data_IF_340498241733
#
_entry.id   IF_340498241733
#
_cell.length_a   1.000
_cell.length_b   1.000
_cell.length_c   1.000
_cell.angle_alpha   90.00
_cell.angle_beta   90.00
_cell.angle_gamma   90.00
#
_symmetry.space_group_name_H-M   'P 1'
#
loop_
_entity.id
_entity.type
_entity.pdbx_description
1 polymer ?
#
# COMPACT_ATOMS: atom_id res chain seq x y z
N UNK A 1 73.32 -3.15 22.26
CA UNK A 1 71.56 -3.91 22.63
C UNK A 1 70.66 -3.55 21.50
N UNK A 2 70.22 -3.99 20.92
CA UNK A 2 69.25 -3.49 19.85
C UNK A 2 67.85 -3.66 20.64
N UNK A 3 67.11 -2.33 20.55
CA UNK A 3 65.60 -2.66 21.33
C UNK A 3 64.69 -2.62 19.68
N UNK A 4 63.84 -4.06 19.66
CA UNK A 4 62.88 -4.24 19.03
C UNK A 4 61.49 -3.23 19.23
N UNK A 5 61.23 -2.04 18.37
CA UNK A 5 59.62 -2.20 18.63
C UNK A 5 58.76 -2.52 17.57
N UNK A 6 58.03 -3.56 18.60
CA UNK A 6 56.59 -4.09 17.51
C UNK A 6 55.07 -3.02 17.31
N UNK A 7 55.11 -2.21 16.17
CA UNK A 7 54.03 -2.07 15.72
C UNK A 7 52.71 -2.47 15.91
N UNK A 8 52.04 -3.06 16.72
CA UNK A 8 50.65 -3.59 16.29
C UNK A 8 49.51 -3.03 16.23
N UNK A 9 49.32 -2.88 14.54
CA UNK A 9 48.12 -2.84 13.85
C UNK A 9 47.03 -3.14 14.21
N UNK A 10 46.55 -2.66 14.58
CA UNK A 10 44.60 -3.01 14.46
C UNK A 10 43.84 -2.33 13.38
N UNK A 11 43.49 -3.43 12.79
CA UNK A 11 42.73 -3.22 11.36
C UNK A 11 41.29 -3.33 12.01
N UNK A 12 40.46 -2.23 11.91
CA UNK A 12 39.01 -2.13 12.21
C UNK A 12 38.71 -2.33 10.91
N UNK A 13 37.91 -3.36 10.34
CA UNK A 13 37.29 -3.99 9.84
C UNK A 13 35.80 -3.27 9.67
N UNK A 14 35.65 -1.86 9.16
CA UNK A 14 33.99 -1.10 8.92
C UNK A 14 33.73 -2.63 7.94
N UNK A 15 32.67 -2.72 8.68
CA UNK A 15 31.52 -3.54 7.50
C UNK A 15 30.42 -2.69 7.19
N UNK A 16 30.06 -2.46 6.20
CA UNK A 16 29.35 -1.69 5.57
C UNK A 16 28.04 -2.39 5.93
N UNK A 17 27.04 -1.40 6.40
CA UNK A 17 25.88 -1.37 7.01
C UNK A 17 24.92 -1.63 5.39
N UNK A 18 24.69 -3.08 4.72
CA UNK A 18 23.88 -3.19 3.80
C UNK A 18 22.17 -3.14 4.35
N UNK A 19 21.54 -1.80 4.39
CA UNK A 19 20.40 -1.79 4.72
C UNK A 19 19.41 -2.59 3.72
N UNK A 20 19.38 -3.81 4.13
CA UNK A 20 18.11 -4.72 3.25
C UNK A 20 17.05 -3.45 2.80
N UNK A 21 16.54 -2.70 2.07
CA UNK A 21 16.00 -2.55 1.51
C UNK A 21 14.67 -2.79 1.42
N UNK A 22 13.80 -3.71 2.37
CA UNK A 22 12.57 -4.07 3.36
C UNK A 22 11.43 -3.47 2.38
N UNK A 23 11.01 -3.77 1.35
CA UNK A 23 9.88 -3.65 0.53
C UNK A 23 8.66 -4.48 1.09
N UNK A 24 8.49 -4.02 2.59
CA UNK A 24 7.33 -4.74 3.25
C UNK A 24 6.32 -3.99 2.67
N UNK A 25 5.60 -5.00 2.35
CA UNK A 25 3.86 -4.85 1.77
C UNK A 25 2.67 -3.47 2.51
N UNK A 26 3.72 -3.26 3.68
CA UNK A 26 2.74 -2.44 4.84
C UNK A 26 4.20 -1.40 5.38
N UNK A 27 3.93 -0.48 5.48
CA UNK A 27 4.57 0.55 6.03
C UNK A 27 4.70 0.50 7.75
N UNK A 28 5.53 1.02 8.28
CA UNK A 28 6.02 1.43 9.56
C UNK A 28 4.34 1.96 10.18
N UNK A 29 4.02 1.74 11.30
CA UNK A 29 2.84 1.83 12.21
C UNK A 29 3.65 3.50 12.57
N UNK A 30 2.27 3.99 11.94
CA UNK A 30 2.30 5.90 12.64
C UNK A 30 1.08 5.96 13.28
N UNK A 31 1.29 6.73 14.81
CA UNK A 31 0.36 6.99 15.89
C UNK A 31 -0.54 7.96 14.71
N UNK A 32 -2.12 7.83 15.44
CA UNK A 32 -3.26 8.94 15.07
C UNK A 32 -3.54 9.87 16.36
N UNK A 33 -2.74 11.20 15.66
CA UNK A 33 -3.02 12.32 16.36
C UNK A 33 -4.72 13.02 16.39
N UNK A 34 -4.55 13.39 17.27
CA UNK A 34 -5.96 14.18 17.39
C UNK A 34 -6.08 15.51 16.51
N UNK A 35 -4.83 15.88 16.29
CA UNK A 35 -4.49 17.50 15.78
C UNK A 35 -4.49 16.79 13.93
N UNK A 36 -4.20 16.07 13.27
CA UNK A 36 -3.68 15.37 12.16
C UNK A 36 -4.71 15.32 10.99
N UNK A 37 -5.53 16.05 9.93
CA UNK A 37 -5.91 15.04 9.23
C UNK A 37 -4.76 14.48 8.21
N UNK A 38 -5.51 13.19 8.54
CA UNK A 38 -5.00 11.84 8.12
C UNK A 38 -4.74 12.03 5.96
N UNK A 39 -3.18 11.79 5.87
CA UNK A 39 -3.30 11.92 4.17
C UNK A 39 -4.17 10.99 3.27
N UNK A 40 -4.93 10.46 4.30
CA UNK A 40 -5.90 9.47 2.88
C UNK A 40 -7.65 9.14 3.82
N UNK A 41 -8.66 8.87 3.18
CA UNK A 41 -9.54 8.57 3.54
C UNK A 41 -9.76 7.03 3.29
N UNK A 42 -10.84 6.93 4.67
CA UNK A 42 -11.31 5.35 4.64
C UNK A 42 -12.69 5.41 5.05
N UNK A 43 -13.09 3.79 5.10
CA UNK A 43 -14.52 3.94 5.28
C UNK A 43 -15.67 4.24 4.30
N UNK A 44 -15.10 3.51 3.20
CA UNK A 44 -16.38 3.81 1.88
C UNK A 44 -17.61 2.49 1.76
N UNK A 45 -17.47 2.02 2.77
CA UNK A 45 -18.68 0.71 2.65
C UNK A 45 -19.35 1.23 4.09
N UNK A 46 -20.60 0.85 4.11
CA UNK A 46 -21.35 0.42 5.60
C UNK A 46 -20.93 -0.45 6.63
N UNK A 47 -20.23 -1.46 5.61
CA UNK A 47 -19.64 -2.53 6.41
C UNK A 47 -18.63 -2.28 6.78
N UNK A 48 -18.09 -1.31 6.57
CA UNK A 48 -16.50 -1.14 6.70
C UNK A 48 -16.62 -0.05 8.25
N UNK A 49 -17.93 0.86 7.96
CA UNK A 49 -17.65 1.70 9.28
C UNK A 49 -17.97 1.16 10.44
N UNK A 50 -19.20 0.25 10.28
CA UNK A 50 -19.73 -0.51 11.21
C UNK A 50 -18.74 -1.13 11.92
N UNK A 51 -17.64 -2.36 11.28
CA UNK A 51 -16.37 -2.45 11.33
C UNK A 51 -15.62 -1.16 12.33
N UNK A 52 -15.13 -0.43 11.73
CA UNK A 52 -13.89 0.32 12.62
C UNK A 52 -15.08 1.06 13.99
N UNK A 53 -16.28 1.20 13.92
CA UNK A 53 -17.23 1.23 15.22
C UNK A 53 -17.11 0.19 16.33
N UNK A 54 -16.64 -1.04 15.78
CA UNK A 54 -16.47 -2.21 16.33
C UNK A 54 -15.56 -2.12 17.06
N UNK A 55 -14.20 -2.24 16.40
CA UNK A 55 -12.78 -1.76 16.81
C UNK A 55 -12.71 -0.81 17.42
N UNK A 56 -13.15 0.45 17.40
CA UNK A 56 -13.16 1.39 18.80
C UNK A 56 -14.06 0.74 19.83
N UNK A 57 -14.90 0.23 20.15
CA UNK A 57 -15.85 -0.47 21.45
C UNK A 57 -14.79 -0.90 22.33
N UNK A 58 -14.22 -2.46 21.32
CA UNK A 58 -13.66 -3.26 21.73
C UNK A 58 -12.01 -2.38 22.57
N UNK A 59 -11.24 -1.57 21.59
CA UNK A 59 -10.16 -0.94 21.64
C UNK A 59 -10.67 0.35 23.50
N UNK A 60 -11.80 0.34 23.47
CA UNK A 60 -12.68 1.17 25.15
C UNK A 60 -12.77 0.45 25.82
N UNK A 61 -12.94 -0.66 25.65
CA UNK A 61 -13.58 -1.49 26.52
C UNK A 61 -12.29 -2.23 27.31
N UNK A 62 -11.24 -2.54 26.40
CA UNK A 62 -9.67 -2.88 26.80
C UNK A 62 -8.66 -2.03 27.92
N UNK A 63 -8.87 -0.56 27.35
CA UNK A 63 -8.81 0.29 28.05
C UNK A 63 -9.32 0.56 29.06
N UNK A 64 -10.71 0.77 29.35
CA UNK A 64 -11.61 1.07 30.85
C UNK A 64 -11.27 -0.58 31.74
N UNK A 65 -11.07 -1.60 31.27
CA UNK A 65 -10.91 -2.69 32.41
C UNK A 65 -9.24 -2.60 32.70
N UNK A 66 -8.42 -1.50 32.21
CA UNK A 66 -6.93 -1.71 32.60
C UNK A 66 -7.03 0.01 33.25
N UNK A 67 -8.13 0.78 33.60
CA UNK A 67 -8.04 2.66 33.85
C UNK A 67 -6.97 2.84 32.56
N UNK A 68 -6.93 2.84 31.43
CA UNK A 68 -5.88 3.52 30.80
C UNK A 68 -6.49 4.19 29.55
N UNK A 69 -5.96 5.44 28.98
CA UNK A 69 -6.46 5.84 27.89
C UNK A 69 -5.27 4.91 26.74
N UNK A 70 -6.44 4.73 25.52
CA UNK A 70 -6.09 3.98 24.43
C UNK A 70 -5.24 4.67 23.51
N UNK A 71 -4.49 4.09 22.78
CA UNK A 71 -3.70 4.73 21.62
C UNK A 71 -4.12 4.36 20.01
N UNK A 72 -3.83 5.13 19.13
CA UNK A 72 -4.48 4.79 18.08
C UNK A 72 -3.53 4.56 16.97
N UNK A 73 -3.08 4.01 16.45
CA UNK A 73 -2.33 3.64 14.94
C UNK A 73 -2.49 3.42 13.87
N UNK A 74 -2.26 4.09 12.97
CA UNK A 74 -2.66 3.21 11.33
C UNK A 74 -1.18 2.81 10.71
N UNK A 75 -1.34 2.24 9.57
CA UNK A 75 -0.06 2.19 8.60
C UNK A 75 -0.60 1.40 7.42
N UNK A 76 -0.32 2.04 6.42
CA UNK A 76 -0.98 1.74 4.82
C UNK A 76 -0.06 0.85 4.26
N UNK A 77 -0.46 0.35 3.25
CA UNK A 77 -0.22 -0.83 2.23
C UNK A 77 0.49 -0.31 1.07
N UNK A 78 1.46 -0.81 0.46
CA UNK A 78 2.16 -0.08 -0.88
C UNK A 78 1.37 -0.09 -2.28
N UNK A 79 0.66 -0.28 -2.44
CA UNK A 79 -0.91 -0.05 -3.48
C UNK A 79 -1.23 1.52 -3.28
N UNK A 80 -1.51 2.11 -1.89
CA UNK A 80 -1.51 3.56 -1.71
C UNK A 80 -0.76 4.37 -2.34
N UNK A 81 0.06 4.82 -2.65
CA UNK A 81 1.35 5.27 -3.02
C UNK A 81 1.71 5.09 -4.35
N UNK A 82 1.25 3.65 -5.02
CA UNK A 82 1.62 3.71 -6.33
C UNK A 82 0.64 3.63 -7.02
N UNK A 83 -0.57 3.89 -6.80
CA UNK A 83 -1.83 3.81 -7.69
C UNK A 83 -2.76 4.48 -7.06
N UNK A 84 -2.80 5.03 -5.92
CA UNK A 84 -3.81 5.91 -4.96
C UNK A 84 -4.89 5.04 -3.93
N UNK A 85 -4.80 4.18 -4.21
CA UNK A 85 -6.03 3.29 -3.69
C UNK A 85 -4.91 1.74 -2.77
N UNK A 86 -5.75 1.31 -1.88
CA UNK A 86 -4.88 0.23 -1.15
C UNK A 86 -5.96 -0.26 0.20
N UNK A 87 -5.04 -0.01 1.25
CA UNK A 87 -5.60 -0.47 2.11
C UNK A 87 -5.30 0.24 3.62
N UNK A 88 -5.86 0.09 4.50
CA UNK A 88 -5.04 1.04 6.00
C UNK A 88 -5.48 -0.17 6.88
N UNK A 89 -4.41 -0.38 7.35
CA UNK A 89 -4.21 -0.97 8.87
C UNK A 89 -4.34 0.00 9.97
N UNK A 90 -5.88 -0.49 10.96
CA UNK A 90 -6.02 0.56 12.27
C UNK A 90 -5.08 -0.44 13.06
N UNK A 91 -4.60 0.46 14.00
CA UNK A 91 -4.04 -0.31 15.63
C UNK A 91 -4.43 -0.01 16.66
N UNK A 92 -5.18 -0.55 17.60
CA UNK A 92 -4.88 -0.08 18.98
C UNK A 92 -4.41 -0.66 19.96
N UNK A 93 -3.77 0.20 20.41
CA UNK A 93 -2.33 -0.50 21.61
C UNK A 93 -3.37 -0.15 23.22
N UNK A 94 -3.26 -0.62 23.96
CA UNK A 94 -3.45 -0.33 25.24
C UNK A 94 -2.32 -0.95 26.18
N UNK A 95 -2.14 0.23 27.03
CA UNK A 95 -0.32 0.28 27.86
C UNK A 95 0.46 -0.10 26.97
N UNK A 96 0.92 0.26 25.91
CA UNK A 96 2.21 0.14 24.73
C UNK A 96 1.94 -1.27 24.05
N UNK A 97 0.86 -2.14 24.41
CA UNK A 97 1.03 -3.18 23.40
C UNK A 97 -0.17 -2.94 22.55
N UNK A 98 -0.37 -3.50 21.18
CA UNK A 98 -1.65 -3.97 19.88
C UNK A 98 -2.23 -4.61 20.90
N UNK A 99 -4.37 -4.71 21.10
CA UNK A 99 -5.15 -5.47 21.52
C UNK A 99 -5.58 -5.96 20.50
N UNK A 100 -6.17 -5.48 19.65
CA UNK A 100 -7.07 -5.09 18.04
C UNK A 100 -6.27 -4.84 17.20
N UNK A 101 -6.43 -5.12 15.73
CA UNK A 101 -6.37 -4.21 14.61
C UNK A 101 -7.57 -4.45 13.91
N UNK A 102 -7.51 -3.77 12.39
CA UNK A 102 -8.21 -3.57 11.38
C UNK A 102 -8.22 -3.28 10.25
N UNK A 103 -8.68 -3.90 9.09
CA UNK A 103 -8.37 -3.30 8.25
C UNK A 103 -9.89 -3.27 7.18
N UNK A 104 -9.27 -2.01 6.41
CA UNK A 104 -10.25 -1.20 5.50
C UNK A 104 -10.00 -0.56 4.66
N UNK A 105 -10.71 -0.36 3.60
CA UNK A 105 -9.91 0.50 2.31
C UNK A 105 -9.59 1.78 2.35
N UNK A 106 -8.47 2.50 1.67
CA UNK A 106 -7.95 3.52 1.87
C UNK A 106 -7.22 4.53 0.73
N UNK A 107 -7.74 5.49 0.42
CA UNK A 107 -7.83 6.20 -0.65
C UNK A 107 -6.99 7.38 -0.47
N UNK A 108 -5.94 7.92 -1.07
CA UNK A 108 -5.30 9.16 -1.03
C UNK A 108 -6.16 10.40 -1.14
N UNK A 109 -5.66 11.64 -0.05
CA UNK A 109 -6.92 12.78 -0.49
C UNK A 109 -6.56 13.75 -1.32
N UNK A 110 -5.35 13.51 -2.23
CA UNK A 110 -4.72 14.52 -2.92
C UNK A 110 -5.19 13.93 -4.56
N UNK A 111 -6.16 12.74 -5.17
CA UNK A 111 -6.40 12.23 -6.24
C UNK A 111 -7.06 13.15 -6.88
N UNK A 112 -6.75 13.15 -8.41
CA UNK A 112 -7.71 13.76 -8.96
C UNK A 112 -8.70 12.18 -9.62
N UNK A 113 -9.92 12.68 -9.60
CA UNK A 113 -10.52 11.43 -10.27
C UNK A 113 -11.16 11.60 -11.66
N UNK A 114 -11.04 10.75 -12.61
CA UNK A 114 -10.81 9.34 -12.34
C UNK A 114 -9.38 9.07 -11.90
N UNK A 115 -8.51 8.02 -11.35
CA UNK A 115 -7.59 8.44 -11.21
C UNK A 115 -6.49 7.31 -12.17
N UNK A 116 -5.62 8.35 -13.21
CA UNK A 116 -4.93 8.14 -14.25
C UNK A 116 -3.96 6.72 -13.90
N UNK A 117 -3.78 5.68 -14.28
CA UNK A 117 -3.04 4.43 -14.21
C UNK A 117 -2.25 4.32 -15.37
N UNK A 118 -0.58 4.17 -15.13
CA UNK A 118 0.21 3.72 -16.43
C UNK A 118 0.45 2.40 -15.94
N UNK A 119 0.26 1.54 -17.45
CA UNK A 119 0.85 -0.22 -17.42
C UNK A 119 1.83 0.36 -17.26
N UNK A 120 2.79 -0.76 -15.98
CA UNK A 120 4.03 -1.11 -15.83
C UNK A 120 4.40 -2.54 -15.51
N UNK A 121 4.13 -3.81 -16.91
CA UNK A 121 4.73 -4.66 -16.50
C UNK A 121 6.22 -4.74 -16.48
N UNK A 122 6.83 -5.62 -15.28
CA UNK A 122 8.30 -6.05 -15.48
C UNK A 122 8.74 -7.02 -16.38
N UNK A 123 7.42 -7.92 -17.07
CA UNK A 123 7.57 -8.58 -17.38
C UNK A 123 6.78 -8.83 -18.96
N UNK A 124 7.35 -9.24 -19.74
CA UNK A 124 6.33 -9.22 -21.50
C UNK A 124 6.31 -7.42 -21.81
N UNK A 125 5.50 -7.86 -22.50
CA UNK A 125 4.96 -6.47 -23.36
C UNK A 125 3.80 -5.81 -22.56
N UNK A 126 3.29 -5.69 -21.33
CA UNK A 126 2.07 -5.44 -20.84
C UNK A 126 1.37 -6.22 -20.22
N UNK A 127 0.04 -6.66 -19.92
CA UNK A 127 -0.44 -7.14 -18.79
C UNK A 127 -2.11 -7.85 -19.68
N UNK A 128 -2.47 -8.80 -19.57
CA UNK A 128 -3.25 -9.94 -19.62
C UNK A 128 -5.02 -9.42 -18.80
N UNK A 129 -5.89 -9.26 -19.44
CA UNK A 129 -7.06 -8.96 -19.12
C UNK A 129 -7.99 -10.02 -19.10
N UNK A 130 -8.91 -10.53 -17.99
CA UNK A 130 -9.36 -11.93 -17.76
C UNK A 130 -10.86 -11.26 -17.12
N UNK A 131 -11.95 -12.25 -17.45
CA UNK A 131 -13.18 -12.20 -16.95
C UNK A 131 -13.05 -12.28 -15.78
N UNK A 132 -12.96 -12.86 -14.69
CA UNK A 132 -12.91 -13.03 -13.77
C UNK A 132 -10.94 -12.93 -13.09
N UNK A 133 -10.93 -12.35 -11.83
CA UNK A 133 -9.91 -12.89 -11.33
C UNK A 133 -9.03 -13.78 -10.54
N UNK A 134 -8.83 -14.53 -11.40
CA UNK A 134 -8.00 -15.40 -11.50
C UNK A 134 -7.12 -16.22 -12.86
N UNK A 135 -6.31 -16.66 -12.92
CA UNK A 135 -5.56 -17.05 -14.08
C UNK A 135 -6.21 -18.07 -14.92
N UNK A 136 -7.16 -18.35 -14.70
CA UNK A 136 -7.91 -19.69 -14.75
C UNK A 136 -9.04 -19.22 -15.75
N UNK A 137 -9.52 -17.92 -15.55
CA UNK A 137 -10.68 -17.12 -16.28
C UNK A 137 -9.86 -17.04 -17.45
N UNK A 138 -11.47 -16.96 -18.48
CA UNK A 138 -10.77 -16.49 -19.95
C UNK A 138 -10.42 -14.81 -20.18
N UNK A 139 -9.36 -15.51 -21.02
CA UNK A 139 -8.72 -14.21 -21.73
C UNK A 139 -9.64 -12.92 -22.12
N UNK A 140 -9.83 -12.05 -21.81
CA UNK A 140 -10.67 -11.30 -23.16
C UNK A 140 -9.97 -9.68 -23.45
N UNK A 141 -9.34 -9.45 -23.29
CA UNK A 141 -7.75 -8.76 -23.72
C UNK A 141 -6.72 -8.63 -22.85
N UNK A 142 -5.99 -7.64 -23.88
CA UNK A 142 -4.49 -6.81 -23.43
C UNK A 142 -5.08 -5.66 -23.00
N UNK A 143 -3.56 -5.02 -22.10
CA UNK A 143 -3.28 -3.53 -21.93
C UNK A 143 -1.66 -3.79 -22.25
N UNK A 144 -0.92 -2.77 -23.20
CA UNK A 144 -0.04 -2.65 -23.44
C UNK A 144 0.96 -1.97 -22.27
N UNK A 145 2.13 -2.30 -22.10
CA UNK A 145 3.00 -1.45 -21.27
C UNK A 145 3.11 -0.15 -21.45
N UNK A 146 3.13 0.86 -21.00
CA UNK A 146 2.90 2.43 -21.37
C UNK A 146 1.63 2.91 -21.66
N UNK A 147 0.33 1.93 -21.44
CA UNK A 147 -0.81 2.34 -21.63
C UNK A 147 -1.34 3.07 -20.85
N UNK A 148 -2.09 3.91 -20.57
CA UNK A 148 -3.20 4.70 -19.73
C UNK A 148 -4.08 4.14 -19.36
N UNK A 149 -4.64 3.71 -18.26
CA UNK A 149 -6.27 3.61 -17.91
C UNK A 149 -6.49 4.15 -16.85
N UNK A 150 -8.14 4.59 -17.00
CA UNK A 150 -8.55 4.92 -15.79
C UNK A 150 -8.93 4.43 -14.76
N UNK A 151 -8.90 4.78 -13.71
CA UNK A 151 -9.83 3.61 -11.98
C UNK A 151 -9.67 4.12 -11.55
N UNK A 152 -11.31 3.12 -11.14
CA UNK A 152 -12.23 4.28 -9.96
C UNK A 152 -11.76 4.77 -8.71
N UNK A 153 -11.98 4.72 -7.71
CA UNK A 153 -11.68 5.47 -6.51
C UNK A 153 -13.05 5.44 -5.45
N UNK A 154 -13.07 4.47 -4.47
CA UNK A 154 -11.52 3.48 -4.24
C UNK A 154 -11.23 2.44 -5.84
N UNK A 155 -10.18 1.79 -6.03
CA UNK A 155 -9.98 0.85 -6.62
C UNK A 155 -10.83 -0.40 -6.40
N UNK A 156 -11.39 -1.14 -7.30
CA UNK A 156 -12.10 -2.53 -6.89
C UNK A 156 -10.82 -3.52 -6.83
N UNK A 157 -10.10 -3.80 -5.42
CA UNK A 157 -8.55 -4.76 -5.58
C UNK A 157 -9.00 -6.24 -4.83
N UNK A 158 -8.80 -7.38 -5.63
CA UNK A 158 -9.09 -8.45 -4.61
C UNK A 158 -7.80 -9.13 -4.39
N UNK A 159 -7.55 -10.31 -3.82
CA UNK A 159 -6.38 -11.32 -3.97
C UNK A 159 -7.22 -12.87 -4.68
N UNK A 160 -6.42 -13.56 -5.31
CA UNK A 160 -6.79 -14.99 -5.75
C UNK A 160 -6.45 -15.99 -4.60
N UNK A 161 -5.90 -17.39 -4.49
CA UNK A 161 -6.12 -18.08 -3.63
C UNK A 161 -4.74 -18.42 -3.84
N UNK A 162 -3.88 -17.88 -4.82
CA UNK A 162 -2.40 -17.78 -5.11
C UNK A 162 -1.52 -16.39 -4.27
N UNK A 163 -2.52 -15.86 -3.97
CA UNK A 163 -2.03 -14.89 -3.19
C UNK A 163 -1.78 -13.31 -4.45
N UNK A 164 -2.21 -13.89 -5.48
CA UNK A 164 -1.97 -12.76 -6.55
C UNK A 164 -2.75 -11.51 -6.25
N UNK A 165 -2.44 -10.11 -6.41
CA UNK A 165 -3.92 -9.31 -6.38
C UNK A 165 -4.01 -8.67 -7.92
N UNK A 166 -5.20 -8.76 -7.86
CA UNK A 166 -6.28 -8.24 -9.05
C UNK A 166 -6.83 -6.95 -8.98
N UNK A 167 -6.88 -6.33 -10.18
CA UNK A 167 -7.26 -4.83 -10.07
C UNK A 167 -8.46 -4.75 -11.00
N UNK A 168 -9.44 -4.07 -11.10
CA UNK A 168 -10.61 -4.41 -12.39
C UNK A 168 -10.79 -3.45 -12.97
N UNK A 169 -10.50 -2.99 -13.83
CA UNK A 169 -10.40 -2.32 -15.38
C UNK A 169 -11.87 -1.99 -15.79
N UNK A 170 -12.02 -0.73 -16.18
CA UNK A 170 -12.73 -0.50 -17.27
C UNK A 170 -12.38 0.62 -18.57
N UNK A 171 -11.80 0.27 -19.17
CA UNK A 171 -10.98 1.17 -19.97
C UNK A 171 -11.37 0.44 -21.49
N UNK A 172 -11.56 1.38 -22.57
CA UNK A 172 -12.17 0.91 -24.18
C UNK A 172 -13.55 -0.10 -23.64
N UNK A 173 -13.21 -0.81 -24.55
CA UNK A 173 -14.59 -2.15 -24.35
C UNK A 173 -14.15 -3.23 -23.30
N UNK A 174 -12.93 -3.22 -22.75
CA UNK A 174 -12.17 -4.24 -21.62
C UNK A 174 -12.88 -3.84 -20.59
N UNK A 175 -13.84 -4.48 -20.03
CA UNK A 175 -14.48 -4.98 -18.45
C UNK A 175 -13.82 -5.97 -17.93
N UNK A 176 -13.33 -6.14 -17.12
CA UNK A 176 -12.00 -7.13 -16.14
C UNK A 176 -11.00 -6.81 -15.24
N UNK A 177 -10.53 -8.27 -15.35
CA UNK A 177 -9.34 -8.23 -13.81
C UNK A 177 -8.18 -8.21 -15.21
N UNK A 178 -7.21 -7.44 -13.93
CA UNK A 178 -5.47 -7.95 -14.82
C UNK A 178 -4.99 -7.55 -12.95
N UNK A 179 -3.54 -8.03 -13.42
CA UNK A 179 -2.71 -8.24 -12.08
C UNK A 179 -2.03 -7.30 -11.73
N UNK A 180 -2.17 -6.54 -10.53
CA UNK A 180 -1.76 -5.50 -9.78
C UNK A 180 -0.58 -6.04 -9.46
N UNK A 181 -0.29 -7.18 -9.10
CA UNK A 181 1.09 -7.83 -8.09
C UNK A 181 0.88 -9.29 -8.13
N UNK A 182 1.76 -10.35 -8.07
CA UNK A 182 1.80 -11.72 -8.03
C UNK A 182 1.71 -12.01 -6.57
N UNK A 183 2.24 -11.47 -5.89
CA UNK A 183 1.78 -11.36 -4.55
C UNK A 183 2.37 -10.22 -3.34
N UNK A 184 2.03 -10.11 -2.47
CA UNK A 184 1.91 -8.80 -1.56
C UNK A 184 3.75 -8.11 -1.57
N UNK A 185 4.87 -8.89 -1.59
CA UNK A 185 6.50 -7.72 -1.73
C UNK A 185 6.46 -8.64 -3.54
N UNK A 186 6.00 -8.22 -4.33
CA UNK A 186 6.29 -8.61 -6.07
C UNK A 186 5.80 -7.01 -6.30
N UNK A 187 6.75 -6.41 -7.75
CA UNK A 187 6.44 -5.44 -8.22
C UNK A 187 5.01 -5.18 -8.63
N UNK A 188 4.25 -3.45 -8.78
CA UNK A 188 3.16 -3.43 -8.92
C UNK A 188 3.08 -2.87 -10.05
N UNK A 189 2.39 -3.55 -10.90
CA UNK A 189 2.21 -3.83 -12.02
C UNK A 189 1.82 -2.09 -13.10
N UNK A 190 1.46 -0.98 -12.07
CA UNK A 190 0.94 0.09 -12.44
C UNK A 190 1.65 1.37 -11.58
N UNK A 191 1.43 2.80 -12.18
CA UNK A 191 2.00 3.62 -11.42
C UNK A 191 0.82 4.52 -11.79
N UNK A 192 0.77 5.62 -10.90
CA UNK A 192 0.00 7.15 -10.71
C UNK A 192 0.48 7.26 -12.22
N UNK A 193 -0.22 8.10 -13.18
CA UNK A 193 0.64 9.35 -14.30
C UNK A 193 0.93 10.32 -13.18
N UNK A 194 1.72 11.01 -14.04
CA UNK A 194 2.48 12.02 -13.27
C UNK A 194 1.17 13.06 -13.30
N UNK A 195 0.73 13.89 -12.11
CA UNK A 195 0.31 15.22 -12.33
C UNK A 195 0.65 15.59 -13.30
N UNK A 196 -0.35 16.40 -14.41
CA UNK A 196 -0.52 17.55 -15.22
C UNK A 196 -0.10 18.47 -14.50
N UNK A 197 1.29 18.88 -14.59
CA UNK A 197 1.81 20.82 -14.28
C UNK A 197 0.78 21.33 -15.41
N UNK A 198 0.14 22.07 -14.65
CA UNK A 198 -0.51 23.47 -15.72
C UNK A 198 0.44 24.16 -16.52
N UNK A 199 0.69 23.45 -17.49
CA UNK A 199 2.21 24.28 -18.93
C UNK A 199 0.96 24.93 -18.98
N UNK A 200 0.39 25.84 -18.71
CA UNK A 200 -0.34 27.41 -18.71
C UNK A 200 0.18 28.22 -18.07
N UNK A 201 1.69 29.08 -17.87
CA UNK A 201 2.19 30.31 -16.72
C UNK A 201 2.69 30.95 -18.32
N UNK A 202 2.64 31.43 -19.54
CA UNK A 202 3.24 32.05 -20.41
C UNK A 202 3.64 33.68 -19.50
N UNK A 203 4.69 33.73 -18.67
CA UNK A 203 4.91 34.86 -18.14
C UNK A 203 5.79 35.75 -19.78
#
# INVERSE_FOLDING_TARGET
MRFLATINIYLLSLLPIITANHNSYWQEWQPVTSSETLPFSAGFSNSELGGYMDFKAFCAKNASELKTTPTYWYRLNNFIYKIGTGQVEWGCQVEGKFVITYLSTAVLNDLAYPVCLKVQSDIGNGLRVRQEPTLLSQYIGYLSNGEKIQAGLPASITSDTTGRFWIFIQHNSLRGWTSLTENKNAHINFQRCPKLEDSNNPN
#
